data_IF_813374233330
#
_entry.id   IF_813374233330
#
_cell.length_a   1.000
_cell.length_b   1.000
_cell.length_c   1.000
_cell.angle_alpha   90.00
_cell.angle_beta   90.00
_cell.angle_gamma   90.00
#
_symmetry.space_group_name_H-M   'P 1'
#
loop_
_entity.id
_entity.type
_entity.pdbx_description
1 polymer ?
#
# COMPACT_ATOMS: atom_id res chain seq x y z
N UNK A 1 -7.13 -9.33 1.31
CA UNK A 1 -6.58 -9.69 0.43
C UNK A 1 -5.28 -10.24 1.39
N UNK A 2 -5.25 -11.63 1.81
CA UNK A 2 -3.53 -11.88 3.22
C UNK A 2 -2.64 -11.13 1.88
N UNK A 3 -2.04 -10.50 2.70
CA UNK A 3 -0.64 -9.98 2.56
C UNK A 3 0.49 -11.05 3.18
N UNK A 4 1.60 -11.41 2.15
CA UNK A 4 3.09 -11.89 2.64
C UNK A 4 3.55 -11.71 3.99
N UNK A 5 2.70 -10.68 4.76
CA UNK A 5 3.54 -10.20 5.89
C UNK A 5 3.65 -10.93 6.90
N UNK A 6 4.82 -11.05 7.71
CA UNK A 6 4.72 -11.36 9.13
C UNK A 6 4.41 -11.74 10.31
N UNK A 7 3.73 -12.00 11.12
CA UNK A 7 2.91 -11.57 12.33
C UNK A 7 3.39 -11.15 13.06
N UNK A 8 3.67 -10.32 14.18
CA UNK A 8 4.23 -10.11 15.08
C UNK A 8 3.53 -9.82 16.48
N UNK A 9 3.65 -9.63 17.46
CA UNK A 9 3.01 -9.96 18.64
C UNK A 9 2.42 -8.58 19.52
N UNK A 10 3.18 -7.68 18.56
CA UNK A 10 2.62 -5.85 18.51
C UNK A 10 2.37 -5.63 16.85
N UNK A 11 1.50 -5.07 16.33
CA UNK A 11 2.23 -5.28 15.05
C UNK A 11 0.41 -4.24 14.13
N UNK A 12 0.34 -3.94 12.71
CA UNK A 12 -0.29 -3.21 12.78
C UNK A 12 -2.13 -3.91 12.13
N UNK A 13 -3.06 -3.53 12.38
CA UNK A 13 -4.24 -4.35 12.03
C UNK A 13 -4.37 -4.69 10.92
N UNK A 14 -4.51 -6.06 10.82
CA UNK A 14 -4.39 -6.83 9.64
C UNK A 14 -5.38 -6.22 8.43
N UNK A 15 -6.72 -6.45 8.89
CA UNK A 15 -7.61 -6.05 8.24
C UNK A 15 -7.53 -4.31 7.61
N UNK A 16 -6.95 -3.42 8.36
CA UNK A 16 -6.76 -2.51 7.62
C UNK A 16 -5.83 -2.21 6.85
N UNK A 17 -4.47 -2.99 6.94
CA UNK A 17 -3.63 -3.58 6.12
C UNK A 17 -4.00 -3.66 4.52
N UNK A 18 -5.09 -4.91 4.42
CA UNK A 18 -5.84 -5.36 3.58
C UNK A 18 -6.89 -4.25 2.81
N UNK A 19 -7.03 -3.79 3.54
CA UNK A 19 -8.14 -2.72 2.93
C UNK A 19 -7.72 -2.07 2.10
N UNK A 20 -6.27 -1.16 2.67
CA UNK A 20 -5.29 0.15 2.22
C UNK A 20 -4.83 -0.36 0.63
N UNK A 21 -4.65 -1.71 1.29
CA UNK A 21 -2.96 -2.45 -0.11
C UNK A 21 -4.51 -2.76 -1.05
N UNK A 22 -5.29 -3.25 -0.86
CA UNK A 22 -6.55 -3.77 -1.93
C UNK A 22 -6.80 -2.09 -2.53
N UNK A 23 -7.24 -1.21 -2.09
CA UNK A 23 -7.88 -0.23 -3.01
C UNK A 23 -6.53 0.93 -3.66
N UNK A 24 -5.24 0.53 -3.12
CA UNK A 24 -3.90 1.09 -3.71
C UNK A 24 -4.23 -0.16 -5.01
N UNK A 25 -3.31 -1.27 -4.79
CA UNK A 25 -3.54 -2.06 -6.00
C UNK A 25 -4.43 -1.79 -6.73
N UNK A 26 -5.82 -1.90 -6.84
CA UNK A 26 -7.07 -1.13 -7.81
C UNK A 26 -6.72 0.16 -8.26
N UNK A 27 -6.36 1.22 -7.87
CA UNK A 27 -6.25 2.61 -8.36
C UNK A 27 -4.81 1.91 -8.83
N UNK A 28 -3.52 1.40 -8.41
CA UNK A 28 -2.20 0.78 -9.46
C UNK A 28 -2.59 0.13 -11.07
N UNK A 29 -4.31 -0.37 -11.16
CA UNK A 29 -4.44 -1.72 -12.02
C UNK A 29 -5.27 -0.02 -13.08
N UNK A 30 -5.03 0.71 -12.52
CA UNK A 30 -6.41 1.87 -13.72
C UNK A 30 -5.08 2.64 -13.80
N UNK A 31 -4.89 2.98 -15.44
CA UNK A 31 -4.29 3.99 -15.80
C UNK A 31 -4.79 5.46 -15.66
N UNK A 32 -5.22 5.84 -14.68
CA UNK A 32 -5.69 6.83 -13.98
C UNK A 32 -5.01 8.08 -13.52
N UNK A 33 -4.20 8.92 -13.84
CA UNK A 33 -3.44 9.84 -13.23
C UNK A 33 -4.27 10.72 -11.49
N UNK A 34 -5.64 10.42 -11.97
CA UNK A 34 -6.24 10.71 -10.77
C UNK A 34 -6.18 9.85 -9.80
N UNK A 35 -6.24 8.52 -9.78
CA UNK A 35 -6.78 7.71 -8.93
C UNK A 35 -4.87 7.08 -8.66
N UNK A 36 -4.13 6.99 -9.06
CA UNK A 36 -2.73 7.60 -8.92
C UNK A 36 -2.35 8.21 -7.64
N UNK A 37 -2.85 9.38 -7.88
CA UNK A 37 -2.80 10.48 -7.13
C UNK A 37 -3.43 10.35 -5.53
N UNK A 38 -5.13 9.78 -5.87
CA UNK A 38 -5.66 9.04 -4.25
C UNK A 38 -5.11 8.56 -3.94
N UNK A 39 -4.50 7.59 -4.44
CA UNK A 39 -3.91 5.92 -3.59
C UNK A 39 -2.65 6.69 -3.02
N UNK A 40 -1.81 7.76 -3.30
CA UNK A 40 -0.66 8.22 -2.78
C UNK A 40 -1.39 8.93 -1.77
N UNK A 41 -2.16 9.56 -1.64
CA UNK A 41 -3.34 10.67 -0.62
C UNK A 41 -3.66 9.89 0.59
N UNK A 42 -3.92 8.53 0.22
CA UNK A 42 -4.63 7.99 0.64
C UNK A 42 -3.57 7.07 1.86
N UNK A 43 -2.49 6.52 0.79
CA UNK A 43 -1.42 6.12 1.68
C UNK A 43 -0.57 6.87 2.84
N UNK A 44 -0.80 8.01 2.23
CA UNK A 44 0.32 9.33 3.32
C UNK A 44 -1.06 9.71 4.20
N UNK A 45 -1.58 9.77 4.44
CA UNK A 45 -2.91 9.64 5.13
C UNK A 45 -3.53 8.74 5.74
N UNK A 46 -2.68 7.42 5.84
CA UNK A 46 -3.39 6.72 6.13
C UNK A 46 -2.72 5.83 7.78
N UNK A 47 -3.39 6.07 8.59
CA UNK A 47 -3.07 5.94 10.37
C UNK A 47 -3.70 4.96 10.43
N UNK A 48 -3.03 3.77 10.80
CA UNK A 48 -2.74 1.81 10.88
C UNK A 48 -2.84 2.16 12.63
N UNK A 49 -3.78 1.40 12.88
CA UNK A 49 -4.27 0.88 14.75
C UNK A 49 -3.20 0.28 14.74
N UNK A 50 -2.21 0.31 15.70
CA UNK A 50 -1.73 -1.21 16.37
C UNK A 50 -2.54 -1.96 17.17
N UNK A 51 -2.31 -3.14 16.74
CA UNK A 51 -3.17 -4.28 18.13
C UNK A 51 -2.07 -5.38 18.33
N UNK A 52 -2.66 -6.30 18.98
CA UNK A 52 -1.63 -7.18 19.48
C UNK A 52 -2.00 -8.34 17.87
N UNK A 53 -0.79 -9.40 17.79
CA UNK A 53 -1.36 -10.20 16.62
C UNK A 53 -1.77 -9.65 15.59
N UNK A 54 -0.74 -8.34 15.39
CA UNK A 54 -0.80 -7.75 13.91
C UNK A 54 0.22 -8.04 12.80
N UNK A 55 0.10 -7.23 11.64
CA UNK A 55 1.19 -7.58 10.28
C UNK A 55 2.53 -6.35 11.28
N UNK A 56 3.68 -7.20 10.69
CA UNK A 56 4.67 -6.56 11.02
C UNK A 56 5.07 -5.36 11.04
N UNK A 57 5.33 -4.15 11.44
CA UNK A 57 4.93 -2.78 11.37
C UNK A 57 6.21 -2.30 10.41
N UNK A 58 7.45 -3.03 10.64
CA UNK A 58 8.20 -2.50 9.40
C UNK A 58 8.29 -2.97 7.99
N UNK A 59 7.52 -4.06 7.61
CA UNK A 59 7.60 -4.54 6.83
C UNK A 59 5.98 -4.17 6.07
N UNK A 60 5.68 -3.62 6.68
CA UNK A 60 4.49 -2.56 6.13
C UNK A 60 4.15 -1.51 5.88
N UNK A 61 5.44 -1.05 6.60
CA UNK A 61 6.30 0.80 6.25
C UNK A 61 7.11 0.93 4.76
N UNK A 62 7.67 -0.51 4.71
CA UNK A 62 8.90 -0.52 3.82
C UNK A 62 7.65 -0.53 2.33
N UNK A 63 6.45 -1.86 2.71
CA UNK A 63 5.64 -1.98 1.61
C UNK A 63 5.06 -0.41 0.93
N UNK A 64 4.31 0.04 2.39
CA UNK A 64 3.93 1.32 1.69
C UNK A 64 5.28 2.39 1.03
N UNK A 65 6.12 2.68 1.36
CA UNK A 65 7.02 3.20 0.55
C UNK A 65 7.55 2.59 -0.89
N UNK A 66 7.52 1.79 -0.91
CA UNK A 66 7.35 1.06 -1.92
C UNK A 66 6.66 1.07 -3.08
N UNK A 67 5.42 1.15 -2.51
CA UNK A 67 4.00 2.01 -3.10
C UNK A 67 4.03 2.75 -3.71
N UNK A 68 4.49 3.69 -2.90
CA UNK A 68 4.78 5.39 -2.85
C UNK A 68 5.90 5.89 -4.13
N UNK A 69 6.61 5.04 -3.80
CA UNK A 69 7.84 4.83 -5.19
C UNK A 69 7.47 4.70 -6.44
N UNK A 70 6.72 3.63 -6.77
CA UNK A 70 5.52 2.93 -7.75
C UNK A 70 4.99 4.47 -7.77
N UNK A 71 4.23 4.75 -7.21
CA UNK A 71 3.05 5.76 -8.19
C UNK A 71 3.64 6.93 -8.01
N UNK A 72 4.82 7.37 -7.80
CA UNK A 72 5.81 8.48 -7.97
C UNK A 72 6.19 8.69 -9.07
N UNK A 73 6.91 7.11 -9.79
CA UNK A 73 7.24 7.48 -10.65
C UNK A 73 6.37 7.59 -12.01
N UNK A 74 6.20 8.50 -13.08
CA UNK A 74 5.36 8.35 -13.71
C UNK A 74 5.39 7.04 -14.82
N UNK A 75 4.04 6.58 -15.48
CA UNK A 75 4.19 5.22 -15.97
C UNK A 75 5.43 5.22 -16.89
N UNK A 76 6.72 4.23 -16.70
CA UNK A 76 7.63 3.75 -17.70
C UNK A 76 6.97 2.66 -18.60
N UNK A 77 6.18 2.02 -18.08
CA UNK A 77 5.14 1.39 -18.74
C UNK A 77 4.65 1.82 -20.24
N UNK A 78 5.04 2.31 -20.75
CA UNK A 78 4.75 3.04 -21.96
C UNK A 78 6.47 2.55 -22.94
N UNK A 79 5.99 0.96 -22.86
CA UNK A 79 7.51 0.20 -23.62
C UNK A 79 7.01 1.03 -25.32
N UNK A 80 8.16 1.15 -26.23
CA UNK A 80 7.96 1.54 -27.30
C UNK A 80 7.30 0.22 -28.28
N UNK A 81 6.40 0.18 -29.20
CA UNK A 81 6.13 -0.24 -30.01
C UNK A 81 5.71 0.41 -31.65
#
# INVERSE_FOLDING_TARGET
>A
MTLPFETALRGYDMRQVESLFAEVDGALATDSAVSRAAARDALRAASLRRRLRGYEMRQVDAAIDQRLAALALPDTRSGPA
#
